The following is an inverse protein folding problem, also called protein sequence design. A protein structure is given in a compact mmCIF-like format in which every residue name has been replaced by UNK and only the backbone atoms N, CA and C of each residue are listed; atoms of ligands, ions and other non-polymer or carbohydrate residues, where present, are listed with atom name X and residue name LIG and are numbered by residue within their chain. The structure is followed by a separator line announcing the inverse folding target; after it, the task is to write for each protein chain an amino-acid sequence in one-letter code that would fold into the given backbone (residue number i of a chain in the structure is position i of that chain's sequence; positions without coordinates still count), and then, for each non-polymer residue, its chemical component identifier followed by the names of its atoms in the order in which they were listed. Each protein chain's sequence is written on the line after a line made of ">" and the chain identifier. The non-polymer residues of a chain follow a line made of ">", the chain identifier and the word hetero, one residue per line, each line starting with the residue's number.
data_IF_051593390312
#
_entry.id   IF_051593390312
#
_cell.length_a   1.000
_cell.length_b   1.000
_cell.length_c   1.000
_cell.angle_alpha   90.00
_cell.angle_beta   90.00
_cell.angle_gamma   90.00
#
_symmetry.space_group_name_H-M   'P 1'
#
loop_
_entity.id
_entity.type
_entity.pdbx_description
1 polymer ?
#
# COMPACT_ATOMS: atom_id res chain seq x y z
N UNK A 1 3.77 -8.82 -3.87
CA UNK A 1 3.20 -9.74 -3.31
C UNK A 1 3.67 -11.76 -3.66
N UNK A 2 4.54 -11.87 -3.42
CA UNK A 2 4.88 -13.60 -3.44
C UNK A 2 3.86 -14.06 -3.30
N UNK A 3 3.19 -15.64 -4.07
CA UNK A 3 2.74 -16.74 -4.06
C UNK A 3 2.38 -17.29 -2.18
N UNK A 4 3.84 -17.62 -1.37
CA UNK A 4 3.70 -17.63 -0.26
C UNK A 4 3.00 -16.89 0.69
N UNK A 5 3.15 -15.46 0.85
CA UNK A 5 2.69 -14.09 1.52
C UNK A 5 1.49 -14.33 0.96
N UNK A 6 1.07 -14.37 -0.23
CA UNK A 6 -0.84 -14.67 -0.36
C UNK A 6 -1.56 -15.84 0.19
N UNK A 7 -0.67 -16.64 -0.11
CA UNK A 7 -1.32 -18.36 0.54
C UNK A 7 -1.69 -18.06 1.80
N UNK A 8 -0.47 -17.54 2.66
CA UNK A 8 -0.80 -17.24 4.42
C UNK A 8 -1.82 -16.31 4.61
N UNK A 9 -2.19 -15.67 3.60
CA UNK A 9 -2.95 -14.74 3.89
C UNK A 9 -4.47 -15.09 3.60
N UNK A 10 -5.17 -15.85 2.30
CA UNK A 10 -5.95 -16.11 2.39
C UNK A 10 -6.54 -17.66 2.22
N UNK A 11 -5.48 -18.72 3.37
CA UNK A 11 -5.33 -19.69 4.22
C UNK A 11 -5.96 -20.77 2.66
N UNK A 12 -4.54 -20.56 1.53
CA UNK A 12 -4.72 -21.68 0.36
C UNK A 12 -3.44 -21.80 0.35
N UNK A 13 -2.93 -22.74 -0.58
CA UNK A 13 -1.61 -23.29 -0.70
C UNK A 13 -1.02 -22.51 -1.59
N UNK A 14 0.43 -22.43 -1.36
CA UNK A 14 1.12 -21.69 -2.17
C UNK A 14 0.79 -21.79 -3.61
N UNK A 15 0.60 -22.77 -3.87
CA UNK A 15 0.19 -23.70 -5.56
C UNK A 15 -0.85 -22.81 -5.88
N UNK A 16 -1.89 -22.47 -5.19
CA UNK A 16 -3.32 -21.90 -5.37
C UNK A 16 -3.45 -20.44 -5.40
N UNK A 17 -2.78 -20.02 -4.51
CA UNK A 17 -2.36 -18.71 -4.52
C UNK A 17 -1.36 -17.82 -5.68
N UNK A 18 -0.64 -18.26 -6.14
CA UNK A 18 0.29 -18.42 -7.66
C UNK A 18 -0.73 -18.58 -8.43
N UNK A 19 -1.37 -19.55 -8.82
CA UNK A 19 -2.70 -19.50 -9.82
C UNK A 19 -3.71 -18.47 -9.50
N UNK A 20 -4.21 -17.82 -8.55
CA UNK A 20 -4.25 -16.59 -8.03
C UNK A 20 -3.88 -15.50 -8.88
N UNK A 21 -2.41 -15.02 -8.36
CA UNK A 21 -1.22 -14.05 -8.89
C UNK A 21 -1.27 -14.30 -10.89
N UNK A 22 -1.24 -15.74 -11.02
CA UNK A 22 -1.12 -15.89 -12.24
C UNK A 22 -2.21 -15.49 -13.43
N UNK A 23 -3.75 -15.82 -12.98
CA UNK A 23 -5.05 -15.45 -13.18
C UNK A 23 -4.82 -13.79 -12.96
N UNK A 24 -4.83 -13.57 -12.24
CA UNK A 24 -4.63 -11.84 -11.82
C UNK A 24 -3.41 -11.42 -13.42
N UNK A 25 -2.59 -11.91 -13.29
CA UNK A 25 -1.23 -11.23 -14.01
C UNK A 25 -2.32 -11.37 -15.89
N UNK A 26 -2.60 -12.50 -15.97
CA UNK A 26 -3.09 -12.99 -17.04
C UNK A 26 -4.46 -11.80 -17.41
N UNK A 27 -5.36 -11.57 -16.56
CA UNK A 27 -6.31 -10.70 -16.39
C UNK A 27 -5.80 -9.22 -16.92
N UNK A 28 -4.43 -8.76 -16.77
CA UNK A 28 -4.18 -7.46 -16.65
C UNK A 28 -2.38 -7.78 -17.99
N UNK A 29 -2.89 -8.68 -18.48
CA UNK A 29 -1.83 -9.43 -20.11
C UNK A 29 -2.29 -8.87 -21.50
N UNK A 30 -4.30 -8.33 -20.82
CA UNK A 30 -5.19 -8.77 -22.10
C UNK A 30 -5.26 -7.58 -22.56
N UNK A 31 -5.37 -6.29 -21.37
CA UNK A 31 -5.66 -5.05 -21.73
C UNK A 31 -5.09 -4.27 -22.04
N UNK A 32 -4.62 -4.79 -23.82
CA UNK A 32 -3.94 -3.23 -24.95
C UNK A 32 -5.24 -2.19 -24.51
N UNK A 33 -5.31 -1.11 -23.42
CA UNK A 33 -5.79 0.10 -23.89
C UNK A 33 -4.46 0.92 -24.90
N UNK A 34 -4.47 0.89 -26.14
CA UNK A 34 -3.49 1.64 -26.93
C UNK A 34 -3.06 2.84 -25.95
N UNK A 35 -1.72 2.53 -25.51
CA UNK A 35 -0.45 3.98 -25.06
C UNK A 35 -0.32 2.86 -23.48
N UNK A 36 1.51 2.36 -23.96
CA UNK A 36 2.35 1.88 -23.00
C UNK A 36 2.11 2.50 -21.82
N UNK A 37 1.42 1.72 -20.74
CA UNK A 37 0.85 1.55 -19.60
C UNK A 37 2.09 0.97 -18.73
N UNK A 38 2.50 1.60 -17.73
CA UNK A 38 4.17 1.31 -17.21
C UNK A 38 3.07 1.37 -15.76
N UNK A 39 3.20 0.00 -15.06
CA UNK A 39 3.29 -0.71 -13.63
C UNK A 39 4.38 0.08 -12.59
N UNK A 40 3.79 0.96 -11.94
CA UNK A 40 4.98 1.54 -10.88
C UNK A 40 4.35 0.89 -9.53
N UNK A 41 5.41 0.20 -9.12
CA UNK A 41 5.02 -1.05 -7.81
C UNK A 41 6.28 -0.09 -6.59
N UNK A 42 5.45 0.40 -5.92
CA UNK A 42 6.76 0.85 -4.58
C UNK A 42 6.71 -0.23 -3.22
N UNK A 43 7.47 -0.75 -3.09
CA UNK A 43 7.80 -2.00 -1.98
C UNK A 43 7.91 -0.83 -1.29
N UNK A 44 7.57 -0.48 0.33
CA UNK A 44 7.79 -0.02 1.41
C UNK A 44 8.45 -1.88 2.15
N UNK A 45 9.73 -0.85 2.70
CA UNK A 45 10.34 -2.15 3.70
C UNK A 45 9.65 -2.66 4.75
N UNK A 46 8.76 -3.63 4.59
CA UNK A 46 8.17 -4.42 5.66
C UNK A 46 9.15 -5.13 6.52
N UNK A 47 10.13 -5.14 6.83
CA UNK A 47 11.05 -6.17 7.36
C UNK A 47 11.43 -5.02 8.88
N UNK A 48 10.60 -3.61 9.15
CA UNK A 48 10.92 -3.31 10.33
C UNK A 48 9.75 -3.92 11.55
N UNK A 49 8.24 -3.35 10.60
CA UNK A 49 7.00 -3.45 11.59
C UNK A 49 6.90 -5.28 11.47
N UNK A 50 6.33 -5.83 11.05
CA UNK A 50 5.62 -7.36 11.11
C UNK A 50 6.96 -8.47 11.36
N UNK A 51 7.04 -8.94 13.08
CA UNK A 51 7.81 -9.98 12.92
C UNK A 51 9.06 -9.67 13.11
N UNK A 52 8.99 -9.33 14.79
CA UNK A 52 10.88 -8.96 15.08
C UNK A 52 10.58 -10.26 16.17
N UNK A 53 12.15 -11.04 16.02
CA UNK A 53 11.99 -12.41 16.42
C UNK A 53 12.41 -11.69 18.12
N UNK A 54 11.85 -12.45 19.04
CA UNK A 54 12.16 -12.19 20.62
C UNK A 54 13.11 -11.52 21.06
N UNK A 55 14.35 -11.73 20.71
CA UNK A 55 15.80 -11.04 21.29
C UNK A 55 15.93 -9.76 20.87
N UNK A 56 14.98 -9.02 20.86
CA UNK A 56 15.37 -7.04 21.30
C UNK A 56 14.68 -7.06 22.38
N UNK A 57 14.86 -6.62 23.27
CA UNK A 57 14.57 -6.53 24.62
C UNK A 57 13.70 -5.16 24.55
N UNK A 58 13.60 -4.22 24.01
CA UNK A 58 13.29 -2.64 23.82
C UNK A 58 11.58 -3.05 23.19
N UNK A 59 11.07 -4.49 22.38
CA UNK A 59 10.18 -5.18 21.76
C UNK A 59 9.42 -5.52 22.35
N UNK A 60 9.86 -6.23 23.35
CA UNK A 60 9.06 -7.11 24.65
C UNK A 60 8.38 -5.98 25.56
N UNK A 61 9.31 -4.78 25.89
CA UNK A 61 8.47 -3.68 26.46
C UNK A 61 7.61 -3.03 25.83
N UNK A 62 7.33 -2.60 24.83
CA UNK A 62 6.48 -2.13 24.45
C UNK A 62 5.42 -2.74 24.01
N UNK A 63 5.51 -3.99 23.67
CA UNK A 63 4.32 -5.30 23.74
C UNK A 63 3.64 -5.16 24.87
N UNK A 64 4.43 -5.40 25.87
CA UNK A 64 4.11 -5.62 27.28
C UNK A 64 3.13 -3.96 27.63
N UNK A 65 3.66 -3.20 27.51
CA UNK A 65 3.05 -1.63 27.89
C UNK A 65 1.97 -1.40 26.93
N UNK A 66 1.68 -1.60 25.97
CA UNK A 66 0.56 -1.82 24.70
C UNK A 66 -0.65 -2.12 25.26
N UNK A 67 0.12 -3.51 25.89
CA UNK A 67 -1.28 -4.01 26.31
C UNK A 67 -1.86 -3.54 27.83
N UNK A 68 -0.71 -3.10 28.96
CA UNK A 68 -0.99 -2.52 29.65
C UNK A 68 -1.72 -1.06 29.38
N UNK A 69 -1.64 -0.12 28.62
CA UNK A 69 -2.22 0.97 28.60
C UNK A 69 -3.83 0.27 27.53
N UNK A 70 -3.81 -0.76 26.83
CA UNK A 70 -4.89 -1.23 26.61
C UNK A 70 -6.33 -1.28 27.53
N UNK A 71 -5.68 -2.41 28.88
CA UNK A 71 -6.51 -2.49 29.71
C UNK A 71 -6.87 -1.41 30.78
N UNK A 72 -6.09 -0.41 30.80
CA UNK A 72 -6.17 0.78 31.31
C UNK A 72 -7.91 2.18 30.64
N UNK A 73 -7.27 1.62 29.43
CA UNK A 73 -8.19 2.83 28.97
C UNK A 73 -9.08 2.19 27.61
N UNK A 74 -9.01 0.63 27.79
CA UNK A 74 -10.07 -0.03 26.87
C UNK A 74 -10.13 -0.12 25.46
N UNK A 75 -8.74 0.77 24.94
CA UNK A 75 -9.03 0.90 23.45
C UNK A 75 -7.28 0.65 23.23
N UNK A 76 -7.24 0.75 21.92
CA UNK A 76 -5.43 0.97 21.05
C UNK A 76 -5.48 1.97 20.13
N UNK A 77 -4.56 2.97 19.57
CA UNK A 77 -4.66 4.14 19.31
C UNK A 77 -3.52 3.72 17.70
N UNK A 78 -3.92 4.10 16.52
CA UNK A 78 -2.64 3.88 16.15
C UNK A 78 -1.89 5.87 15.42
N UNK A 79 -0.75 5.45 15.04
CA UNK A 79 0.19 6.79 15.19
C UNK A 79 -0.61 7.49 14.76
N UNK A 80 -1.23 7.98 13.35
CA UNK A 80 -2.61 9.03 13.41
C UNK A 80 -3.75 9.22 13.98
N UNK A 81 -4.15 8.71 15.15
CA UNK A 81 -4.64 8.89 16.15
C UNK A 81 -6.30 8.06 16.44
N UNK A 82 -6.34 6.63 15.33
CA UNK A 82 -7.46 6.02 14.82
C UNK A 82 -7.42 5.21 16.36
N UNK A 83 -9.02 4.87 16.82
CA UNK A 83 -8.64 4.09 18.11
C UNK A 83 -9.20 3.34 17.56
N UNK A 84 -9.08 1.91 18.12
CA UNK A 84 -9.90 0.32 18.14
C UNK A 84 -10.32 0.40 19.48
N UNK A 85 -11.43 -0.54 19.78
CA UNK A 85 -11.91 -0.46 21.51
C UNK A 85 -11.70 -1.66 21.54
N UNK A 86 -11.56 -2.71 22.68
CA UNK A 86 -11.13 -4.29 23.02
C UNK A 86 -11.81 -4.56 24.23
N UNK A 87 -13.16 -4.99 24.20
CA UNK A 87 -13.08 -5.16 25.16
C UNK A 87 -13.02 -6.25 25.92
N UNK A 88 -12.82 -7.38 24.96
CA UNK A 88 -12.31 -8.43 25.31
C UNK A 88 -10.73 -8.42 26.39
N UNK A 89 -10.49 -7.51 26.27
CA UNK A 89 -8.76 -7.39 26.95
C UNK A 89 -9.09 -7.40 28.86
N UNK A 90 -10.57 -6.97 29.07
CA UNK A 90 -11.03 -7.01 30.59
C UNK A 90 -11.12 -8.38 31.04
N UNK A 91 -11.50 -9.18 29.84
CA UNK A 91 -12.21 -10.93 29.94
C UNK A 91 -11.40 -11.27 31.00
N UNK A 92 -12.21 -12.19 31.63
CA UNK A 92 -11.83 -13.27 33.11
C UNK A 92 -10.92 -14.35 32.15
N UNK A 93 -12.05 -14.77 30.90
CA UNK A 93 -11.59 -15.94 29.92
C UNK A 93 -10.25 -15.64 29.13
N UNK A 94 -9.15 -16.59 29.57
CA UNK A 94 -8.08 -16.25 29.45
C UNK A 94 -8.18 -16.29 27.98
N UNK A 95 -8.52 -17.17 27.01
CA UNK A 95 -8.65 -17.55 25.48
C UNK A 95 -8.94 -16.07 24.71
N UNK A 96 -9.60 -15.83 25.70
CA UNK A 96 -10.36 -13.81 25.14
C UNK A 96 -9.48 -13.05 25.00
N UNK A 97 -9.40 -12.75 26.31
CA UNK A 97 -7.76 -12.18 26.68
C UNK A 97 -6.68 -12.43 25.87
N UNK A 98 -6.31 -13.59 25.79
CA UNK A 98 -5.04 -13.65 24.22
C UNK A 98 -5.59 -13.15 23.15
N UNK A 99 -6.65 -13.28 22.69
CA UNK A 99 -6.93 -12.86 21.06
C UNK A 99 -7.07 -11.11 21.31
N UNK A 100 -7.13 -10.56 22.46
CA UNK A 100 -7.93 -9.56 22.56
C UNK A 100 -5.76 -8.52 22.65
N UNK A 101 -5.01 -9.05 23.60
CA UNK A 101 -3.78 -8.59 23.14
C UNK A 101 -3.68 -8.86 21.67
N UNK A 102 -3.46 -10.20 21.17
CA UNK A 102 -2.80 -10.33 19.86
C UNK A 102 -3.46 -9.09 18.75
N UNK A 103 -5.16 -8.80 19.14
CA UNK A 103 -5.51 -7.42 18.54
C UNK A 103 -4.85 -6.21 18.76
N UNK A 104 -4.72 -6.16 20.10
CA UNK A 104 -4.30 -4.51 20.47
C UNK A 104 -2.80 -4.55 19.70
N UNK A 105 -2.31 -5.26 19.87
CA UNK A 105 -0.48 -5.23 18.91
C UNK A 105 -1.01 -4.97 17.53
N UNK A 106 -1.30 -6.06 16.74
CA UNK A 106 -1.59 -6.11 15.36
C UNK A 106 -2.20 -4.63 15.21
N UNK A 107 -3.07 -4.16 15.70
CA UNK A 107 -4.09 -2.96 15.60
C UNK A 107 -3.10 -1.95 15.42
N UNK A 108 -1.96 -1.49 16.57
CA UNK A 108 -1.42 -0.94 16.87
C UNK A 108 -0.61 -0.70 15.46
N UNK A 109 0.27 -1.56 15.71
CA UNK A 109 1.54 -1.81 14.86
C UNK A 109 0.69 -1.75 12.64
N UNK A 110 0.29 -2.66 12.57
CA UNK A 110 -0.45 -2.54 11.12
C UNK A 110 -1.39 -1.75 10.85
N UNK A 111 -1.96 -1.23 11.70
CA UNK A 111 -2.64 0.07 11.69
C UNK A 111 -2.50 1.27 11.28
N UNK A 112 -1.03 1.44 12.26
CA UNK A 112 0.04 2.25 11.97
C UNK A 112 0.43 1.89 10.57
N UNK A 113 0.75 1.42 10.11
CA UNK A 113 1.32 1.18 8.77
C UNK A 113 0.46 1.38 7.81
N UNK A 114 -0.69 0.78 7.58
CA UNK A 114 -2.34 1.67 7.00
C UNK A 114 -2.00 3.05 6.23
N UNK A 115 -1.72 3.92 8.01
CA UNK A 115 -2.16 5.00 8.25
C UNK A 115 -1.30 5.59 7.06
N UNK A 116 0.06 5.42 7.22
CA UNK A 116 1.44 5.93 6.69
C UNK A 116 1.05 5.69 5.23
N UNK A 117 0.70 4.37 4.46
CA UNK A 117 0.46 4.38 3.17
C UNK A 117 -0.82 5.31 2.80
N UNK A 118 -1.80 5.27 3.77
CA UNK A 118 -3.04 5.90 3.12
C UNK A 118 -2.30 7.55 2.98
N UNK A 119 -1.59 7.73 4.01
CA UNK A 119 -1.42 9.56 3.98
C UNK A 119 -0.46 9.33 2.29
N UNK A 120 0.25 8.71 2.29
CA UNK A 120 1.49 8.95 0.82
C UNK A 120 0.24 8.60 -0.43
N UNK A 121 -0.38 7.43 -0.02
CA UNK A 121 -1.57 7.43 -1.54
C UNK A 121 -2.16 9.63 -1.79
N UNK A 122 -2.94 9.63 -0.61
CA UNK A 122 -3.33 10.68 -0.56
C UNK A 122 -2.68 12.50 -1.23
N UNK A 123 -1.24 12.16 -0.62
CA UNK A 123 -0.22 13.49 -0.83
C UNK A 123 0.66 12.98 -2.41
N UNK A 124 0.65 11.81 -3.22
CA UNK A 124 0.84 11.61 -4.51
C UNK A 124 -0.26 12.16 -5.82
N UNK A 125 -1.43 11.56 -5.07
CA UNK A 125 -2.17 12.13 -5.82
C UNK A 125 -2.69 13.49 -5.56
N UNK A 126 -1.91 14.36 -4.80
CA UNK A 126 -2.55 15.60 -4.43
C UNK A 126 -0.92 16.00 -5.95
N UNK A 127 0.17 15.62 -5.41
CA UNK A 127 1.37 15.89 -6.19
C UNK A 127 1.14 16.14 -7.76
N UNK A 128 0.40 14.87 -8.15
CA UNK A 128 -0.03 14.12 -9.47
C UNK A 128 -0.73 15.27 -10.04
N UNK A 129 -2.07 15.68 -9.03
CA UNK A 129 -2.70 16.61 -9.89
C UNK A 129 -2.09 18.22 -9.96
N UNK A 130 -1.51 18.42 -9.21
CA UNK A 130 -0.86 19.72 -9.56
C UNK A 130 0.50 19.83 -10.74
N UNK A 131 0.92 18.48 -10.82
CA UNK A 131 1.85 18.39 -11.80
C UNK A 131 1.08 18.26 -13.19
N UNK A 132 0.20 17.52 -13.39
CA UNK A 132 -0.27 17.38 -14.61
C UNK A 132 -1.86 17.33 -14.42
N UNK A 133 -2.35 19.06 -14.39
CA UNK A 133 -3.65 19.82 -13.88
C UNK A 133 -4.57 19.37 -15.50
N UNK A 134 -3.81 19.26 -16.87
CA UNK A 134 -4.81 18.95 -17.84
C UNK A 134 -5.46 17.19 -17.67
N UNK A 135 -4.58 16.52 -17.25
CA UNK A 135 -5.11 15.35 -16.96
C UNK A 135 -6.38 14.66 -16.20
N UNK A 136 -7.14 13.95 -16.87
CA UNK A 136 -8.49 13.40 -16.10
C UNK A 136 -8.20 13.34 -14.77
N UNK A 137 -9.23 13.42 -13.59
CA UNK A 137 -9.02 12.66 -12.55
C UNK A 137 -8.67 10.86 -12.20
N UNK A 138 -9.54 10.26 -13.56
CA UNK A 138 -9.67 8.98 -13.74
C UNK A 138 -10.13 8.97 -15.13
N UNK A 139 -9.67 7.30 -15.29
CA UNK A 139 -10.48 6.89 -17.00
C UNK A 139 -11.90 7.09 -17.09
N UNK A 140 -12.68 7.37 -15.79
CA UNK A 140 -14.46 7.93 -16.45
C UNK A 140 -14.21 8.87 -16.74
N UNK A 141 -13.27 9.65 -16.21
CA UNK A 141 -13.37 11.15 -16.43
C UNK A 141 -13.05 11.78 -17.49
N UNK A 142 -11.82 10.86 -18.64
CA UNK A 142 -11.52 11.11 -19.69
C UNK A 142 -13.25 11.22 -20.84
N UNK A 143 -14.22 10.46 -20.51
CA UNK A 143 -14.97 10.76 -21.15
C UNK A 143 -16.28 11.97 -21.76
N UNK A 144 -15.60 12.48 -22.69
CA UNK A 144 -16.46 13.98 -22.78
C UNK A 144 -18.10 13.27 -22.65
N UNK A 145 -19.11 14.30 -22.03
CA UNK A 145 -20.49 14.24 -21.64
C UNK A 145 -21.44 14.59 -23.23
N UNK A 146 -20.72 14.55 -24.39
CA UNK A 146 -20.96 14.53 -25.44
C UNK A 146 -20.10 14.65 -26.58
N UNK A 147 -20.70 13.46 -27.25
CA UNK A 147 -19.97 12.86 -28.78
C UNK A 147 -19.09 13.77 -29.72
N UNK A 148 -18.21 14.59 -29.49
CA UNK A 148 -17.14 15.14 -30.25
C UNK A 148 -15.92 14.24 -30.41
N UNK A 149 -15.79 13.31 -31.38
CA UNK A 149 -14.78 12.58 -31.66
C UNK A 149 -13.38 13.85 -32.09
N UNK A 150 -12.24 13.97 -31.31
CA UNK A 150 -11.45 14.78 -31.44
C UNK A 150 -10.39 15.88 -30.62
N UNK A 151 -9.87 15.13 -29.70
CA UNK A 151 -8.60 15.37 -28.76
C UNK A 151 -8.03 13.80 -29.03
N UNK A 152 -7.09 13.67 -29.40
CA UNK A 152 -6.42 12.58 -29.44
C UNK A 152 -5.89 12.18 -27.76
N UNK A 153 -6.63 11.30 -27.36
CA UNK A 153 -6.33 10.20 -25.81
C UNK A 153 -4.52 10.30 -25.77
N UNK A 154 -3.99 10.50 -26.86
CA UNK A 154 -2.56 10.62 -26.97
C UNK A 154 -1.40 11.64 -26.51
N UNK A 155 -2.50 12.55 -25.97
CA UNK A 155 -1.97 13.90 -25.32
C UNK A 155 -1.91 14.25 -23.75
N UNK A 156 -2.45 13.48 -23.23
CA UNK A 156 -3.13 13.99 -21.50
C UNK A 156 -1.77 12.55 -20.86
N UNK A 157 -0.63 13.45 -20.24
CA UNK A 157 0.45 13.07 -19.44
C UNK A 157 -0.51 12.26 -18.36
N UNK A 158 0.55 12.01 -17.10
CA UNK A 158 0.30 11.73 -15.67
C UNK A 158 0.13 9.96 -15.42
N UNK A 159 -0.33 10.05 -14.47
CA UNK A 159 -0.96 8.92 -13.48
C UNK A 159 -1.93 8.66 -13.16
N UNK A 160 -2.44 7.22 -12.59
CA UNK A 160 -3.72 6.87 -12.29
C UNK A 160 -3.38 5.71 -11.82
N UNK A 161 -4.04 6.17 -10.75
CA UNK A 161 -3.75 4.74 -9.46
C UNK A 161 -4.81 3.72 -9.53
N UNK A 162 -4.46 2.43 -9.39
CA UNK A 162 -4.96 1.34 -10.47
C UNK A 162 -4.96 0.53 -8.78
N UNK A 163 -4.38 0.21 -7.84
CA UNK A 163 -4.88 -1.71 -6.75
C UNK A 163 -3.79 -1.02 -5.56
N UNK A 164 -4.03 -0.88 -4.57
CA UNK A 164 -2.89 -1.27 -3.17
C UNK A 164 -2.99 -1.96 -2.69
N UNK A 165 -1.92 -3.06 -2.64
CA UNK A 165 -2.07 -4.07 -1.80
C UNK A 165 -0.92 -4.19 -0.71
N UNK A 166 -1.35 -4.14 0.36
CA UNK A 166 -0.97 -3.45 1.83
C UNK A 166 0.31 -2.02 1.38
N UNK A 167 1.79 -2.84 1.50
CA UNK A 167 2.49 -1.59 1.35
C UNK A 167 2.99 -1.10 0.22
N UNK A 168 2.24 -1.76 -1.11
CA UNK A 168 3.03 -1.79 -2.40
C UNK A 168 1.63 -0.81 -2.79
N UNK A 169 2.03 0.36 -3.63
CA UNK A 169 0.98 1.09 -4.92
C UNK A 169 1.17 0.46 -5.90
N UNK A 170 0.36 0.63 -6.87
CA UNK A 170 0.07 0.33 -8.28
C UNK A 170 -0.33 1.52 -8.99
N UNK A 171 0.46 2.23 -9.92
CA UNK A 171 -0.17 3.30 -10.68
C UNK A 171 0.25 2.60 -12.04
N UNK A 172 -0.33 3.33 -13.34
CA UNK A 172 -0.23 3.21 -14.74
C UNK A 172 0.39 5.02 -14.89
N UNK A 173 0.89 4.74 -15.85
CA UNK A 173 1.34 6.03 -16.18
C UNK A 173 1.89 5.75 -17.57
N UNK A 174 1.86 6.86 -18.78
CA UNK A 174 2.74 7.12 -20.02
C UNK A 174 4.15 6.72 -19.95
N UNK A 175 4.86 5.81 -21.20
CA UNK A 175 6.42 6.06 -21.07
C UNK A 175 6.82 7.28 -20.68
N UNK A 176 6.52 8.23 -21.29
CA UNK A 176 7.34 9.88 -21.22
C UNK A 176 7.40 10.25 -20.11
N UNK A 177 6.25 10.25 -19.15
CA UNK A 177 6.00 10.26 -17.55
C UNK A 177 6.48 9.29 -16.67
N UNK A 178 7.52 8.28 -17.12
CA UNK A 178 7.34 7.18 -15.98
C UNK A 178 8.72 7.85 -14.86
N UNK A 179 9.48 8.26 -15.29
CA UNK A 179 10.63 8.74 -14.62
C UNK A 179 9.77 9.85 -14.02
N UNK A 180 9.30 10.78 -14.29
CA UNK A 180 8.82 12.19 -13.19
C UNK A 180 7.62 11.12 -12.19
N UNK A 181 7.16 10.49 -12.63
CA UNK A 181 5.99 9.83 -11.65
C UNK A 181 6.66 9.04 -10.69
N UNK A 182 7.45 8.27 -11.33
CA UNK A 182 8.02 7.69 -10.57
C UNK A 182 9.02 8.28 -9.49
N UNK A 183 9.22 9.25 -9.41
CA UNK A 183 10.09 10.52 -8.41
C UNK A 183 9.12 10.92 -7.70
N UNK A 184 8.00 11.22 -8.26
CA UNK A 184 6.76 12.07 -7.38
C UNK A 184 5.90 10.40 -6.66
N UNK A 185 6.03 9.59 -6.81
CA UNK A 185 5.70 8.31 -5.93
C UNK A 185 6.64 8.03 -5.13
N UNK A 186 7.72 8.04 -4.93
CA UNK A 186 9.06 7.40 -4.45
C UNK A 186 9.03 8.74 -3.14
N UNK A 187 9.13 10.02 -3.72
CA UNK A 187 8.83 11.12 -2.84
C UNK A 187 8.64 11.57 -1.51
N UNK A 188 6.72 11.53 -2.20
CA UNK A 188 6.18 11.50 -1.40
C UNK A 188 5.60 9.74 -0.23
N UNK A 189 6.25 9.11 -0.63
CA UNK A 189 6.12 7.69 0.01
C UNK A 189 7.38 7.88 1.65
N UNK A 190 8.72 8.09 1.17
CA UNK A 190 9.41 8.35 1.90
C UNK A 190 9.01 10.12 2.73
N UNK A 191 8.62 10.63 2.36
CA UNK A 191 8.36 12.13 3.27
C UNK A 191 6.90 11.79 3.65
N UNK A 192 5.97 10.64 3.96
CA UNK A 192 4.94 10.70 4.23
C UNK A 192 5.20 10.95 5.58
N UNK A 193 5.55 10.45 6.90
CA UNK A 193 5.88 10.80 8.00
C UNK A 193 6.96 10.75 8.50
N UNK A 194 7.17 12.01 9.20
CA UNK A 194 8.93 12.10 10.45
C UNK A 194 8.85 10.69 11.25
N UNK A 195 9.56 10.00 10.88
CA UNK A 195 9.80 8.55 11.88
C UNK A 195 11.15 9.24 12.61
N UNK A 196 11.66 7.83 13.34
CA UNK A 196 13.06 7.57 14.25
C UNK A 196 13.96 6.99 12.64
N UNK A 197 13.34 6.28 12.08
CA UNK A 197 14.17 5.75 10.93
C UNK A 197 13.52 6.02 9.70
N UNK A 198 14.37 6.26 8.48
CA UNK A 198 13.39 6.78 7.77
C UNK A 198 13.42 5.63 6.80
N UNK A 199 11.87 5.87 6.06
CA UNK A 199 11.63 5.14 4.81
C UNK A 199 11.95 4.80 3.83
N UNK A 200 12.08 3.91 2.88
CA UNK A 200 13.04 3.34 1.75
C UNK A 200 12.07 3.12 0.86
N UNK A 201 11.80 3.84 -0.17
CA UNK A 201 10.61 3.24 -1.23
C UNK A 201 11.88 2.40 -2.30
N UNK A 202 11.46 1.17 -2.58
CA UNK A 202 11.75 0.79 -4.04
C UNK A 202 10.93 0.69 -4.93
N UNK A 203 11.28 1.46 -5.98
CA UNK A 203 10.27 1.43 -7.44
C UNK A 203 10.67 0.94 -8.50
N UNK A 204 9.58 -0.26 -8.62
CA UNK A 204 9.89 -0.61 -10.23
C UNK A 204 8.96 -0.42 -11.60
N UNK A 205 9.49 -0.44 -12.36
CA UNK A 205 8.44 0.18 -14.19
C UNK A 205 8.78 -1.44 -14.87
N UNK A 206 7.73 -1.42 -15.49
CA UNK A 206 7.57 -2.60 -16.83
C UNK A 206 6.26 -2.25 -17.21
N UNK A 207 6.06 -2.94 -18.72
CA UNK A 207 4.87 -2.95 -19.31
C UNK A 207 3.90 -3.86 -18.87
N UNK A 208 3.92 -4.66 -18.15
CA UNK A 208 2.93 -5.39 -17.61
C UNK A 208 3.27 -5.80 -15.73
N UNK A 209 2.61 -6.01 -15.15
CA UNK A 209 2.92 -6.29 -13.63
C UNK A 209 4.15 -7.44 -13.40
N UNK A 210 3.85 -8.44 -14.78
CA UNK A 210 4.75 -9.75 -14.71
C UNK A 210 6.40 -9.48 -15.32
N UNK A 211 6.56 -8.32 -15.70
CA UNK A 211 7.94 -7.85 -16.00
C UNK A 211 8.56 -6.22 -15.84
N UNK A 212 7.91 -6.15 -14.59
CA UNK A 212 8.53 -5.18 -13.44
C UNK A 212 10.30 -5.21 -13.09
N UNK A 213 10.76 -4.60 -13.59
CA UNK A 213 12.55 -4.44 -13.38
C UNK A 213 12.67 -2.87 -12.22
N UNK A 214 13.42 -3.70 -11.42
CA UNK A 214 14.23 -2.48 -10.58
C UNK A 214 14.41 -1.03 -11.34
N UNK A 215 14.44 0.58 -10.98
CA UNK A 215 13.83 1.53 -11.75
C UNK A 215 15.06 2.65 -10.64
N UNK A 216 15.96 2.33 -10.59
CA UNK A 216 17.59 3.18 -9.74
C UNK A 216 16.83 4.59 -10.41
N UNK A 217 16.04 5.03 -8.98
CA UNK A 217 16.46 6.49 -8.90
C UNK A 217 16.13 6.94 -7.34
#
# INVERSE_FOLDING_TARGET
>A
MGAKSLGEQMGVEEEDAACYIESFKSRYKGRRRLSTSFAIEVVNVRKGFICVPSRVSGINAFLRETVKKCVKTGYVQTLMGRRRYLPGIANGNAHAKAHAERQAVNTTVQGSAADIVKLATVNIQKRLRKTYPAAPLSHQHARPAGGRRGVGTSRLGGAYFILQLHDELIYETKEEDLIQVAQIVKREMESAVKLYVKLKAKVKAGASWGSLQDLDI
#
